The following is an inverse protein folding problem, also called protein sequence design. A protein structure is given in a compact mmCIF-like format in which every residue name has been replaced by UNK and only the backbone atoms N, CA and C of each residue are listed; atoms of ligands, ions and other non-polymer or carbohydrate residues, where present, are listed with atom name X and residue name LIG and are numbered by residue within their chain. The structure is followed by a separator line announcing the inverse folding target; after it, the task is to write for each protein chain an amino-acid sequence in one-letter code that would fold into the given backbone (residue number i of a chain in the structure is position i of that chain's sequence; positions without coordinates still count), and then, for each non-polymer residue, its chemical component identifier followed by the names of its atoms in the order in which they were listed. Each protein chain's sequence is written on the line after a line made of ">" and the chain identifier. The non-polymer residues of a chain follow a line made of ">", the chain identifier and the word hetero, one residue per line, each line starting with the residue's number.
data_IF_196560086113
#
_entry.id   IF_196560086113
#
_cell.length_a   1.000
_cell.length_b   1.000
_cell.length_c   1.000
_cell.angle_alpha   90.00
_cell.angle_beta   90.00
_cell.angle_gamma   90.00
#
_symmetry.space_group_name_H-M   'P 1'
#
loop_
_entity.id
_entity.type
_entity.pdbx_description
1 polymer ?
#
# COMPACT_ATOMS: atom_id res chain seq x y z
N UNK A 1 -6.11 7.74 47.42
CA UNK A 1 -7.12 8.52 46.25
C UNK A 1 -5.79 8.32 45.12
N UNK A 2 -6.35 8.52 44.28
CA UNK A 2 -5.43 8.80 42.62
C UNK A 2 -5.80 9.91 42.32
N UNK A 3 -4.53 10.87 42.26
CA UNK A 3 -4.65 12.10 41.61
C UNK A 3 -5.40 12.15 40.05
N UNK A 4 -6.06 13.33 40.16
CA UNK A 4 -6.61 13.33 38.72
C UNK A 4 -5.35 13.93 37.95
N UNK A 5 -5.09 13.22 36.92
CA UNK A 5 -4.34 13.13 35.52
C UNK A 5 -5.03 14.18 34.60
N UNK A 6 -4.18 15.47 34.31
CA UNK A 6 -4.70 16.58 33.55
C UNK A 6 -4.33 15.71 31.96
N UNK A 7 -5.33 16.03 31.03
CA UNK A 7 -5.20 15.45 29.69
C UNK A 7 -5.45 16.81 29.62
N UNK A 8 -4.00 17.44 29.30
CA UNK A 8 -3.89 18.41 28.18
C UNK A 8 -3.68 18.23 26.50
N UNK A 9 -4.29 19.00 25.36
CA UNK A 9 -3.85 19.03 24.50
C UNK A 9 -2.85 19.86 24.04
N UNK A 10 -1.86 19.40 23.61
CA UNK A 10 -0.79 20.41 22.60
C UNK A 10 -0.74 20.56 21.49
N UNK A 11 -1.08 21.98 20.90
CA UNK A 11 -0.99 21.98 19.63
C UNK A 11 0.66 21.94 19.48
N UNK A 12 0.71 20.66 18.51
CA UNK A 12 2.62 20.96 17.66
C UNK A 12 1.92 20.98 16.06
N UNK A 13 2.61 22.34 16.07
CA UNK A 13 2.81 22.76 14.49
C UNK A 13 4.39 22.66 13.61
N UNK A 14 4.24 21.78 12.74
CA UNK A 14 4.99 21.80 12.12
C UNK A 14 5.14 22.13 10.68
N UNK A 15 5.68 23.03 10.32
CA UNK A 15 6.43 24.14 9.05
C UNK A 15 7.41 23.19 8.16
N UNK A 16 6.78 22.77 7.24
CA UNK A 16 7.37 22.36 6.13
C UNK A 16 6.69 22.77 4.86
N UNK A 17 8.49 22.99 3.59
CA UNK A 17 8.18 23.18 2.65
C UNK A 17 7.08 21.70 1.98
N UNK A 18 5.87 22.27 1.51
CA UNK A 18 4.56 21.75 0.72
C UNK A 18 4.87 21.03 -0.07
N UNK A 19 5.06 19.60 0.37
CA UNK A 19 5.46 18.79 -1.40
C UNK A 19 3.99 18.69 -2.23
N UNK A 20 4.01 18.04 -2.98
CA UNK A 20 3.35 17.56 -4.24
C UNK A 20 2.59 16.59 -4.28
N UNK A 21 1.08 16.03 -4.32
CA UNK A 21 0.66 15.27 -4.68
C UNK A 21 1.45 14.10 -5.71
N UNK A 22 1.22 12.55 -5.01
CA UNK A 22 2.15 11.86 -6.00
C UNK A 22 1.82 11.31 -7.10
N UNK A 23 0.44 11.66 -7.74
CA UNK A 23 -0.57 11.75 -8.65
C UNK A 23 0.02 12.50 -9.68
N UNK A 24 0.69 13.88 -9.45
CA UNK A 24 1.23 14.68 -10.45
C UNK A 24 2.53 13.97 -11.17
N UNK A 25 2.93 12.83 -10.60
CA UNK A 25 4.28 11.65 -11.18
C UNK A 25 3.32 10.78 -12.46
N UNK A 26 4.39 10.41 -12.77
CA UNK A 26 4.41 9.23 -14.18
C UNK A 26 5.44 8.38 -14.13
N UNK A 27 5.05 7.20 -14.84
CA UNK A 27 5.86 6.36 -15.06
C UNK A 27 7.41 6.38 -14.09
N UNK A 28 8.24 5.82 -14.68
CA UNK A 28 9.90 5.66 -13.48
C UNK A 28 9.60 6.46 -12.23
N UNK A 29 9.17 8.04 -12.64
CA UNK A 29 9.35 9.57 -11.76
C UNK A 29 8.45 9.00 -10.47
N UNK A 30 6.83 8.41 -10.89
CA UNK A 30 6.65 7.99 -9.78
C UNK A 30 6.74 6.60 -9.25
N UNK A 31 7.11 5.73 -9.78
CA UNK A 31 7.64 4.20 -8.97
C UNK A 31 8.30 4.50 -8.13
N UNK A 32 9.90 5.72 -8.41
CA UNK A 32 10.46 6.02 -7.42
C UNK A 32 9.95 6.49 -6.20
N UNK A 33 9.46 7.56 -6.23
CA UNK A 33 8.53 8.26 -5.13
C UNK A 33 7.59 7.07 -4.25
N UNK A 34 7.23 6.39 -5.34
CA UNK A 34 5.92 5.42 -4.50
C UNK A 34 6.97 4.33 -3.90
N UNK A 35 8.22 3.75 -4.20
CA UNK A 35 9.35 2.98 -3.64
C UNK A 35 9.58 3.34 -2.29
N UNK A 36 10.03 4.60 -2.27
CA UNK A 36 10.36 5.63 -1.11
C UNK A 36 9.36 5.70 -0.17
N UNK A 37 8.37 5.91 -0.27
CA UNK A 37 7.21 6.37 0.47
C UNK A 37 6.80 4.73 1.43
N UNK A 38 7.04 3.46 0.51
CA UNK A 38 7.24 2.06 0.67
C UNK A 38 8.43 1.53 1.90
N UNK A 39 9.47 2.35 1.59
CA UNK A 39 10.81 2.16 1.85
C UNK A 39 10.70 3.01 3.58
N UNK A 40 10.27 4.07 3.87
CA UNK A 40 9.79 5.06 4.36
C UNK A 40 8.94 4.31 6.17
N UNK A 41 7.98 3.86 5.32
CA UNK A 41 6.84 2.93 5.62
C UNK A 41 7.25 1.80 6.66
N UNK A 42 7.80 1.10 5.84
CA UNK A 42 8.55 0.05 6.07
C UNK A 42 9.32 0.39 7.59
N UNK A 43 10.37 1.19 7.11
CA UNK A 43 11.45 1.40 8.57
C UNK A 43 10.66 2.43 9.34
N UNK A 44 9.32 3.03 9.89
CA UNK A 44 8.56 3.30 10.29
C UNK A 44 8.42 2.02 11.47
N UNK A 45 7.68 1.56 10.89
CA UNK A 45 6.70 0.17 10.32
C UNK A 45 7.20 -1.08 11.90
N UNK A 46 8.97 -1.18 11.07
CA UNK A 46 9.48 -2.10 11.74
C UNK A 46 10.32 -2.06 12.83
N UNK A 47 11.32 -0.89 12.60
CA UNK A 47 12.40 0.25 13.88
C UNK A 47 11.53 1.06 14.84
N UNK A 48 10.85 1.72 14.22
CA UNK A 48 10.38 2.84 14.98
C UNK A 48 8.84 2.30 16.27
N UNK A 49 8.23 1.17 15.47
CA UNK A 49 7.13 0.69 15.91
C UNK A 49 5.96 2.07 15.51
N UNK A 50 6.08 2.60 14.73
CA UNK A 50 4.88 3.73 14.28
C UNK A 50 4.06 2.51 13.31
N UNK A 51 2.84 3.21 13.35
CA UNK A 51 1.47 2.27 13.10
C UNK A 51 0.88 3.15 12.25
N UNK A 52 0.58 3.25 11.00
CA UNK A 52 -0.04 4.53 10.17
C UNK A 52 -1.93 4.67 10.08
N UNK A 53 -2.04 3.19 10.15
CA UNK A 53 -3.45 3.03 10.08
C UNK A 53 -4.43 3.92 9.04
N UNK A 54 -3.89 4.79 8.52
CA UNK A 54 -4.69 5.15 7.32
C UNK A 54 -4.01 5.27 6.30
N UNK A 55 -3.37 4.69 5.64
CA UNK A 55 -3.13 4.69 4.11
C UNK A 55 -3.81 5.49 3.15
N UNK A 56 -3.40 6.14 2.94
CA UNK A 56 -3.77 7.02 1.44
C UNK A 56 -3.23 7.58 0.52
N UNK A 57 -3.71 7.22 -0.67
CA UNK A 57 -3.08 8.22 -2.32
C UNK A 57 -2.79 9.58 -1.78
N UNK A 58 -3.79 10.35 -1.18
CA UNK A 58 -3.49 11.89 -0.69
C UNK A 58 -2.45 12.01 0.48
N UNK A 59 -2.30 10.95 1.38
CA UNK A 59 -1.16 10.99 1.45
C UNK A 59 0.33 10.77 1.16
N UNK A 60 0.30 10.24 0.11
CA UNK A 60 1.10 9.65 -1.05
C UNK A 60 1.61 10.85 -1.54
N UNK A 61 3.12 11.67 -1.54
CA UNK A 61 3.77 12.71 -2.07
C UNK A 61 4.68 12.75 -2.55
N UNK A 62 5.54 13.94 -3.05
CA UNK A 62 6.49 14.05 -3.65
C UNK A 62 7.04 15.49 -3.25
N UNK A 63 8.82 15.38 -3.67
CA UNK A 63 9.43 16.37 -3.28
C UNK A 63 10.14 16.42 -4.44
N UNK A 64 10.83 17.93 -4.90
CA UNK A 64 12.22 17.38 -5.90
C UNK A 64 13.02 18.83 -5.17
N UNK A 65 14.31 18.13 -4.60
CA UNK A 65 15.39 18.22 -4.60
C UNK A 65 16.66 18.11 -4.87
N UNK A 66 17.68 18.97 -5.51
CA UNK A 66 18.61 18.89 -6.18
C UNK A 66 18.73 18.40 -7.43
N UNK A 67 17.60 18.71 -7.89
CA UNK A 67 16.95 17.34 -9.50
C UNK A 67 16.46 16.19 -9.18
N UNK A 68 16.94 16.01 -7.66
CA UNK A 68 16.31 14.85 -7.47
C UNK A 68 14.60 14.96 -6.82
N UNK A 69 14.47 13.22 -7.00
CA UNK A 69 12.13 12.97 -6.36
C UNK A 69 12.57 12.31 -5.16
N UNK A 70 12.06 12.71 -4.36
CA UNK A 70 11.69 11.91 -3.35
C UNK A 70 10.40 11.52 -2.91
N UNK A 71 9.94 10.96 -2.71
CA UNK A 71 8.69 9.92 -1.86
C UNK A 71 8.59 10.79 -0.63
N UNK A 72 7.69 11.28 -0.22
CA UNK A 72 6.63 11.53 0.80
C UNK A 72 5.83 10.92 1.47
N UNK A 73 5.87 9.98 2.92
CA UNK A 73 4.47 9.84 3.31
C UNK A 73 4.38 11.11 4.16
N UNK A 74 2.70 11.48 4.56
CA UNK A 74 2.47 12.64 5.69
C UNK A 74 1.50 11.84 6.55
N UNK A 75 0.43 12.74 7.26
CA UNK A 75 -0.44 12.25 7.68
C UNK A 75 -0.45 11.11 9.41
N UNK A 76 0.53 11.30 9.42
CA UNK A 76 0.58 10.56 10.75
C UNK A 76 -0.21 10.57 12.29
N UNK A 77 -1.54 11.24 12.00
CA UNK A 77 -2.17 11.84 12.95
C UNK A 77 -3.36 11.14 13.13
N UNK A 78 -3.59 9.81 12.89
CA UNK A 78 -3.96 8.29 13.39
C UNK A 78 -3.28 7.58 13.84
N UNK A 79 -1.86 7.96 13.87
CA UNK A 79 -0.33 6.88 14.01
C UNK A 79 -0.34 6.38 15.46
N UNK A 80 0.04 5.17 15.21
CA UNK A 80 -0.23 4.27 16.85
C UNK A 80 1.17 3.90 17.23
N UNK A 81 1.61 3.47 18.18
CA UNK A 81 3.32 3.00 18.57
C UNK A 81 2.96 2.03 19.74
N UNK A 82 3.55 1.16 20.43
CA UNK A 82 3.42 0.01 21.13
C UNK A 82 3.32 0.47 22.51
N UNK A 83 3.11 2.07 22.71
CA UNK A 83 3.08 2.35 23.88
C UNK A 83 1.97 3.37 23.76
N UNK A 84 0.89 3.26 22.78
CA UNK A 84 -0.71 4.18 22.86
C UNK A 84 -1.28 3.73 23.27
N UNK A 85 -1.97 4.58 24.41
CA UNK A 85 -3.35 3.82 25.13
C UNK A 85 -4.42 3.54 24.42
N UNK A 86 -4.47 3.72 23.02
CA UNK A 86 -5.59 3.67 22.62
C UNK A 86 -5.43 2.46 21.13
N UNK A 87 -6.05 1.39 21.17
CA UNK A 87 -5.72 0.42 20.10
C UNK A 87 -5.80 0.95 18.71
N UNK A 88 -5.50 2.11 17.99
CA UNK A 88 -6.13 2.03 16.97
C UNK A 88 -7.64 2.08 16.21
N UNK A 89 -8.51 1.20 17.71
CA UNK A 89 -9.75 0.95 16.94
C UNK A 89 -10.94 1.99 16.29
N UNK A 90 -10.77 3.21 16.34
CA UNK A 90 -11.28 3.89 14.94
C UNK A 90 -11.15 3.90 13.74
N UNK A 91 -11.24 3.07 13.56
CA UNK A 91 -10.71 2.21 12.22
C UNK A 91 -11.29 2.63 11.23
N UNK A 92 -11.59 3.74 10.56
CA UNK A 92 -12.05 4.72 9.34
C UNK A 92 -10.94 4.63 8.58
N UNK A 93 -10.12 3.31 8.34
CA UNK A 93 -9.67 3.00 7.01
C UNK A 93 -9.97 3.48 5.60
N UNK A 94 -9.83 4.46 4.66
CA UNK A 94 -10.20 4.82 3.04
C UNK A 94 -10.47 3.41 2.69
N UNK A 95 -11.81 3.01 2.00
CA UNK A 95 -12.22 1.96 1.65
C UNK A 95 -11.50 1.56 0.54
N UNK A 96 -11.21 2.16 -0.58
CA UNK A 96 -10.19 1.94 -1.93
C UNK A 96 -8.81 1.17 -1.48
N UNK A 97 -8.43 1.52 -0.30
CA UNK A 97 -6.93 1.15 0.12
C UNK A 97 -7.04 0.34 1.10
N UNK A 98 -8.49 0.09 2.04
CA UNK A 98 -8.42 -0.62 3.15
C UNK A 98 -7.61 -2.47 2.45
N UNK A 99 -7.25 -2.91 3.29
CA UNK A 99 -7.14 -4.68 2.77
C UNK A 99 -8.64 -5.48 3.01
N UNK A 100 -8.57 -6.34 2.36
CA UNK A 100 -9.71 -7.26 2.33
C UNK A 100 -9.86 -7.82 3.58
N UNK A 101 -9.42 -7.99 4.06
CA UNK A 101 -8.96 -8.81 6.04
C UNK A 101 -9.45 -7.29 7.13
N UNK A 102 -9.21 -6.22 6.57
CA UNK A 102 -9.73 -4.99 7.35
C UNK A 102 -11.05 -4.72 6.91
N UNK A 103 -11.73 -4.95 5.54
CA UNK A 103 -13.02 -4.79 4.79
C UNK A 103 -14.05 -5.75 5.58
N UNK A 104 -13.31 -6.73 5.43
CA UNK A 104 -14.47 -8.17 5.81
C UNK A 104 -14.55 -7.75 7.55
N UNK A 105 -13.54 -7.86 8.46
CA UNK A 105 -14.10 -7.64 9.89
C UNK A 105 -14.75 -6.34 10.00
N UNK A 106 -14.36 -5.59 9.03
CA UNK A 106 -15.67 -3.58 9.36
C UNK A 106 -17.36 -4.76 9.17
N UNK A 107 -17.44 -5.26 8.21
CA UNK A 107 -18.54 -5.66 7.45
C UNK A 107 -19.63 -6.57 9.10
N UNK A 108 -17.91 -7.39 9.47
CA UNK A 108 -19.20 -7.90 10.55
C UNK A 108 -18.70 -7.53 12.06
N UNK A 109 -18.61 -5.88 12.13
CA UNK A 109 -18.52 -5.22 13.26
C UNK A 109 -17.31 -5.66 13.68
N UNK A 110 -16.87 -6.45 13.96
CA UNK A 110 -15.69 -6.76 14.59
C UNK A 110 -14.72 -5.42 15.27
N UNK A 111 -15.08 -5.18 15.91
CA UNK A 111 -13.86 -4.44 16.79
C UNK A 111 -13.01 -4.66 17.09
N UNK A 112 -12.32 -6.06 17.00
CA UNK A 112 -11.33 -7.00 17.44
C UNK A 112 -10.48 -7.51 16.74
N UNK A 113 -9.99 -7.01 15.45
CA UNK A 113 -8.64 -7.38 14.42
C UNK A 113 -7.82 -7.27 16.10
N UNK A 114 -6.66 -7.94 16.57
CA UNK A 114 -6.48 -8.10 17.64
C UNK A 114 -5.11 -7.38 17.70
N UNK A 115 -4.61 -7.36 15.99
CA UNK A 115 -3.63 -6.70 15.97
C UNK A 115 -3.71 -6.48 14.42
N UNK A 116 -2.82 -4.79 14.21
CA UNK A 116 -2.93 -4.19 13.02
C UNK A 116 -1.06 -4.75 12.37
N UNK A 117 -1.56 -5.44 10.97
CA UNK A 117 -0.06 -5.92 10.86
C UNK A 117 0.76 -5.54 9.58
N UNK A 118 1.51 -5.95 9.51
CA UNK A 118 2.46 -4.73 8.05
C UNK A 118 2.24 -5.75 6.91
N UNK A 119 1.54 -6.49 6.72
CA UNK A 119 0.83 -6.98 5.10
C UNK A 119 -0.26 -6.24 5.14
N UNK A 120 -1.22 -6.04 5.67
CA UNK A 120 -2.60 -4.97 5.69
C UNK A 120 -1.98 -3.52 4.88
N UNK A 121 -0.79 -3.00 5.78
CA UNK A 121 -0.40 -1.89 5.12
C UNK A 121 0.26 -2.09 3.86
N UNK A 122 1.32 -3.05 3.30
CA UNK A 122 1.59 -3.24 2.27
C UNK A 122 0.29 -4.05 1.03
N UNK A 123 -1.00 -4.56 1.28
CA UNK A 123 -1.84 -4.56 0.76
C UNK A 123 -2.62 -2.78 0.30
N UNK A 124 -3.04 -2.08 1.25
CA UNK A 124 -2.99 -0.58 0.77
C UNK A 124 -2.40 -0.09 0.19
N UNK A 125 -0.74 -0.39 -0.07
CA UNK A 125 -0.32 -0.09 -1.23
C UNK A 125 -0.55 -0.59 -2.50
N UNK A 126 -0.18 -1.98 -2.41
CA UNK A 126 -1.17 -2.58 -3.74
C UNK A 126 -2.14 -1.74 -3.87
N UNK A 127 -3.69 -1.93 -3.34
CA UNK A 127 -4.72 -1.13 -3.71
C UNK A 127 -4.64 -0.08 -4.58
N UNK A 128 -3.58 1.11 -3.59
CA UNK A 128 -3.04 2.39 -4.47
C UNK A 128 -2.68 2.09 -6.05
N UNK A 129 -1.73 1.12 -6.21
CA UNK A 129 -1.22 1.00 -7.37
C UNK A 129 -2.32 0.24 -8.33
N UNK A 130 -3.39 -0.29 -7.96
CA UNK A 130 -4.49 -1.04 -8.78
C UNK A 130 -5.19 0.15 -8.71
N UNK A 131 -5.51 1.39 -8.12
CA UNK A 131 -6.20 2.44 -8.18
C UNK A 131 -5.33 3.34 -9.32
N UNK A 132 -4.02 3.82 -8.69
CA UNK A 132 -3.61 4.65 -10.13
C UNK A 132 -3.26 4.01 -11.13
N UNK A 133 -3.09 3.18 -11.32
CA UNK A 133 -3.05 2.30 -12.93
C UNK A 133 -4.31 2.23 -13.60
N UNK A 134 -5.36 2.47 -12.89
CA UNK A 134 -6.94 1.97 -13.31
C UNK A 134 -8.10 3.52 -13.51
N UNK A 135 -7.48 4.01 -12.59
CA UNK A 135 -8.44 5.43 -11.94
C UNK A 135 -8.06 6.30 -11.97
N UNK A 136 -6.50 7.32 -12.18
CA UNK A 136 -5.74 8.39 -12.20
C UNK A 136 -5.36 8.42 -13.76
N UNK A 137 -6.11 9.22 -14.14
CA UNK A 137 -5.79 10.14 -15.86
C UNK A 137 -4.45 10.72 -15.13
N UNK A 138 -3.49 11.09 -16.58
CA UNK A 138 -2.59 11.63 -17.09
C UNK A 138 -2.36 12.87 -16.50
N UNK A 139 -3.36 13.50 -16.22
CA UNK A 139 -3.43 14.78 -15.14
C UNK A 139 -3.58 14.78 -13.43
N UNK A 140 -3.41 13.40 -13.19
CA UNK A 140 -3.49 13.55 -11.74
C UNK A 140 -4.73 13.45 -11.64
N UNK A 141 -5.62 13.46 -12.57
CA UNK A 141 -7.33 13.33 -11.98
C UNK A 141 -8.17 12.20 -12.14
N UNK A 142 -8.92 11.46 -11.00
CA UNK A 142 -9.52 10.54 -11.19
C UNK A 142 -10.39 10.06 -11.98
N UNK A 143 -10.54 9.19 -12.67
CA UNK A 143 -11.19 9.25 -13.67
C UNK A 143 -11.65 7.52 -13.66
N UNK A 144 -12.95 7.65 -12.44
CA UNK A 144 -13.39 6.02 -12.00
C UNK A 144 -14.48 5.05 -13.16
N UNK A 145 -14.25 4.12 -13.75
CA UNK A 145 -14.57 3.13 -14.53
C UNK A 145 -15.98 2.83 -13.71
N UNK A 146 -16.71 2.04 -14.03
CA UNK A 146 -17.85 0.94 -13.64
C UNK A 146 -17.29 0.41 -12.18
N UNK A 147 -16.23 -0.95 -12.48
CA UNK A 147 -15.43 -1.28 -11.70
C UNK A 147 -15.11 -1.03 -10.36
N UNK A 148 -14.42 -0.12 -10.42
CA UNK A 148 -14.16 0.95 -9.58
C UNK A 148 -14.69 1.99 -8.31
N UNK A 149 -16.35 1.68 -9.22
CA UNK A 149 -17.07 2.47 -7.99
C UNK A 149 -17.14 2.28 -6.51
N UNK A 150 -17.32 0.73 -6.72
CA UNK A 150 -17.75 0.03 -5.34
C UNK A 150 -16.44 0.09 -4.35
N UNK A 151 -15.09 0.34 -4.71
CA UNK A 151 -14.31 0.59 -3.95
C UNK A 151 -14.01 2.00 -3.07
N UNK A 152 -14.98 2.70 -3.50
CA UNK A 152 -15.35 4.09 -2.63
C UNK A 152 -16.51 4.17 -2.14
N UNK A 153 -17.27 3.44 -1.94
CA UNK A 153 -18.23 3.01 -1.04
C UNK A 153 -17.98 3.42 0.42
N UNK A 154 -19.16 3.53 1.07
CA UNK A 154 -19.25 3.59 2.78
C UNK A 154 -19.58 2.25 2.88
N UNK A 155 -19.87 0.89 1.80
CA UNK A 155 -20.61 -0.07 2.42
C UNK A 155 -18.85 -1.03 1.84
N UNK A 156 -19.00 -1.74 3.49
CA UNK A 156 -17.53 -2.23 3.14
C UNK A 156 -17.88 -3.47 2.70
N UNK A 157 -18.99 -3.94 2.75
CA UNK A 157 -19.19 -5.60 2.09
C UNK A 157 -19.19 -5.35 0.76
N UNK A 158 -19.30 -4.33 -0.02
CA UNK A 158 -19.75 -3.60 -1.75
C UNK A 158 -18.17 -3.72 -1.99
N UNK A 159 -17.45 -2.71 -1.22
CA UNK A 159 -15.96 -2.88 -1.41
C UNK A 159 -15.33 -3.92 -1.40
N UNK A 160 -15.46 -4.63 -0.20
CA UNK A 160 -15.16 -5.93 -0.32
C UNK A 160 -15.15 -7.21 -1.87
N UNK A 161 -16.54 -7.12 -2.17
CA UNK A 161 -16.71 -7.93 -3.11
C UNK A 161 -16.25 -7.50 -4.28
N UNK A 162 -16.56 -6.00 -4.56
CA UNK A 162 -16.10 -5.36 -5.72
C UNK A 162 -14.38 -5.72 -5.89
N UNK A 163 -13.41 -5.49 -4.95
CA UNK A 163 -11.99 -6.43 -4.64
C UNK A 163 -12.06 -7.30 -4.93
N UNK A 164 -12.59 -8.22 -4.05
CA UNK A 164 -12.74 -9.95 -4.94
C UNK A 164 -13.04 -10.01 -6.65
N UNK A 165 -14.29 -9.51 -6.77
CA UNK A 165 -14.50 -9.60 -8.16
C UNK A 165 -13.31 -9.18 -9.16
N UNK A 166 -12.60 -7.99 -8.82
CA UNK A 166 -11.90 -7.67 -9.67
C UNK A 166 -10.47 -8.66 -9.24
N UNK A 167 -10.03 -9.35 -8.75
CA UNK A 167 -9.03 -10.06 -8.37
C UNK A 167 -8.84 -11.22 -9.38
N UNK A 168 -10.58 -11.99 -9.47
CA UNK A 168 -10.64 -12.85 -10.12
C UNK A 168 -11.14 -12.75 -11.77
N UNK A 169 -10.84 -11.53 -12.18
CA UNK A 169 -10.83 -11.04 -13.70
C UNK A 169 -9.59 -12.06 -13.91
N UNK A 170 -9.67 -12.67 -15.67
CA UNK A 170 -8.70 -13.05 -16.36
C UNK A 170 -7.76 -11.84 -16.30
N UNK A 171 -6.34 -12.18 -16.33
CA UNK A 171 -5.71 -11.32 -16.63
C UNK A 171 -5.57 -10.08 -18.00
N UNK A 172 -6.35 -10.79 -19.23
CA UNK A 172 -6.39 -9.69 -20.35
C UNK A 172 -7.82 -9.21 -20.28
N UNK A 173 -8.55 -9.52 -19.34
CA UNK A 173 -9.59 -8.65 -18.26
C UNK A 173 -9.30 -7.56 -17.72
N UNK A 174 -8.38 -7.66 -17.03
CA UNK A 174 -7.46 -6.75 -16.23
C UNK A 174 -6.61 -5.66 -17.04
N UNK A 175 -5.83 -6.37 -18.22
CA UNK A 175 -5.18 -5.29 -19.04
C UNK A 175 -6.30 -3.92 -19.39
N UNK A 176 -7.61 -4.75 -19.56
CA UNK A 176 -8.26 -3.87 -20.60
C UNK A 176 -9.16 -2.77 -19.94
N UNK A 177 -8.74 -2.91 -18.90
CA UNK A 177 -9.09 -1.76 -17.78
C UNK A 177 -8.16 -0.36 -17.36
N UNK A 178 -6.84 -0.88 -17.31
CA UNK A 178 -5.62 -0.31 -17.34
C UNK A 178 -5.62 0.69 -18.13
N UNK A 179 -5.88 2.20 -18.06
CA UNK A 179 -5.18 3.24 -18.32
C UNK A 179 -4.00 3.10 -19.46
N UNK A 180 -3.93 3.34 -20.62
CA UNK A 180 -3.16 3.01 -21.83
C UNK A 180 -1.17 3.72 -21.02
N UNK A 181 -1.42 4.61 -20.75
CA UNK A 181 -0.32 5.39 -19.66
C UNK A 181 0.14 4.72 -18.63
N UNK A 182 -0.31 3.84 -17.89
CA UNK A 182 -0.04 3.27 -16.78
C UNK A 182 0.47 1.61 -17.36
N UNK A 183 0.08 1.29 -18.54
CA UNK A 183 0.63 0.06 -19.01
C UNK A 183 1.84 -0.10 -18.53
N UNK A 184 3.43 0.46 -18.11
CA UNK A 184 4.78 -0.27 -18.23
C UNK A 184 4.17 -0.82 -16.38
N UNK A 185 3.61 0.63 -15.28
CA UNK A 185 3.53 0.48 -14.05
C UNK A 185 2.56 -0.87 -13.86
N UNK A 186 1.65 -1.22 -14.55
CA UNK A 186 0.82 -1.76 -14.44
C UNK A 186 1.82 -3.76 -14.56
N UNK A 187 2.94 -3.50 -14.98
CA UNK A 187 3.74 -4.77 -14.99
C UNK A 187 3.30 -5.07 -13.35
N UNK A 188 4.26 -4.23 -12.38
CA UNK A 188 4.45 -4.66 -10.92
C UNK A 188 3.10 -4.75 -10.23
N UNK A 189 2.11 -4.10 -10.61
CA UNK A 189 1.26 -4.40 -10.05
C UNK A 189 0.08 -5.70 -10.26
N UNK A 190 0.07 -6.45 -11.57
CA UNK A 190 -0.04 -7.47 -11.50
C UNK A 190 0.82 -8.85 -10.81
N UNK A 191 1.90 -8.74 -11.19
CA UNK A 191 2.80 -9.67 -10.27
C UNK A 191 2.43 -9.39 -9.21
N UNK A 192 2.42 -8.39 -8.57
CA UNK A 192 1.47 -8.04 -7.03
C UNK A 192 0.33 -8.52 -6.56
N UNK A 193 -0.69 -8.78 -7.57
CA UNK A 193 -2.15 -9.19 -8.03
C UNK A 193 -1.62 -10.99 -7.90
N UNK A 194 -0.95 -11.84 -8.26
CA UNK A 194 -0.74 -13.24 -8.58
C UNK A 194 0.03 -13.65 -7.17
N UNK A 195 0.62 -12.68 -6.30
CA UNK A 195 1.01 -13.03 -4.84
C UNK A 195 -0.05 -13.26 -3.79
N UNK A 196 -1.01 -11.69 -4.26
CA UNK A 196 -2.09 -11.74 -3.26
C UNK A 196 -3.34 -12.78 -3.60
N UNK A 197 -3.46 -13.00 -4.84
CA UNK A 197 -4.39 -13.93 -5.01
C UNK A 197 -3.89 -15.52 -4.53
N UNK A 198 -2.37 -15.80 -4.27
CA UNK A 198 -2.04 -16.91 -4.04
C UNK A 198 -2.59 -16.68 -2.75
N UNK A 199 -2.58 -15.44 -1.68
CA UNK A 199 -2.62 -15.58 -0.60
C UNK A 199 -4.43 -15.97 -0.22
N UNK A 200 -4.91 -14.79 -0.76
CA UNK A 200 -6.74 -14.98 -0.70
C UNK A 200 -6.95 -16.71 -0.95
N UNK A 201 -6.25 -17.15 -1.78
CA UNK A 201 -6.95 -18.66 -1.89
C UNK A 201 -6.62 -19.59 -0.75
N UNK A 202 -5.25 -19.03 -0.29
CA UNK A 202 -4.58 -19.87 0.63
C UNK A 202 -5.53 -19.97 1.99
N UNK A 203 -5.65 -18.37 2.52
CA UNK A 203 -6.76 -18.30 2.75
C UNK A 203 -8.58 -18.82 3.23
N UNK A 204 -8.78 -19.33 1.90
CA UNK A 204 -10.40 -19.85 1.46
C UNK A 204 -10.57 -21.14 1.85
N UNK A 205 -9.75 -21.78 1.53
CA UNK A 205 -9.14 -23.04 1.37
C UNK A 205 -8.85 -23.83 2.96
N UNK A 206 -9.10 -22.89 3.82
CA UNK A 206 -8.27 -23.15 5.49
C UNK A 206 -9.07 -23.04 6.56
N UNK A 207 -10.70 -22.26 5.73
CA UNK A 207 -11.80 -22.01 7.12
C UNK A 207 -12.02 -23.20 8.01
N UNK A 208 -11.61 -24.15 7.98
CA UNK A 208 -11.79 -25.69 8.44
C UNK A 208 -10.83 -25.38 10.19
N UNK A 209 -10.20 -24.49 10.56
CA UNK A 209 -10.07 -24.32 11.95
C UNK A 209 -8.60 -24.54 12.11
N UNK A 210 -7.57 -23.68 11.93
CA UNK A 210 -6.36 -23.25 12.66
C UNK A 210 -5.73 -21.87 12.06
N UNK A 211 -4.31 -21.60 13.11
CA UNK A 211 -3.82 -20.33 13.13
C UNK A 211 -3.76 -19.60 11.58
N UNK A 212 -3.80 -18.23 11.88
CA UNK A 212 -3.59 -16.68 10.83
C UNK A 212 -2.44 -17.23 9.87
N UNK A 213 -2.51 -18.27 8.67
CA UNK A 213 -1.57 -18.53 8.03
C UNK A 213 -0.79 -17.12 7.59
N UNK A 214 -1.15 -15.89 7.50
CA UNK A 214 -0.14 -14.83 6.92
C UNK A 214 0.62 -14.71 7.95
N UNK A 215 1.91 -14.16 7.37
CA UNK A 215 3.08 -13.51 8.22
C UNK A 215 3.00 -12.80 9.25
N UNK A 216 2.66 -12.73 10.53
CA UNK A 216 2.73 -11.66 11.79
C UNK A 216 3.83 -10.83 11.83
N UNK A 217 4.99 -11.59 11.29
CA UNK A 217 6.21 -11.27 10.79
C UNK A 217 6.60 -10.05 9.52
N UNK A 218 7.00 -8.59 10.12
CA UNK A 218 7.11 -7.46 9.02
C UNK A 218 7.90 -7.93 7.86
N UNK A 219 9.18 -8.62 8.82
CA UNK A 219 10.10 -9.12 8.12
C UNK A 219 9.94 -9.61 6.67
N UNK A 220 9.52 -10.96 7.39
CA UNK A 220 8.84 -11.94 6.05
C UNK A 220 8.42 -11.03 4.83
N UNK A 221 7.01 -10.54 4.91
CA UNK A 221 6.41 -9.75 4.57
C UNK A 221 7.02 -8.55 3.46
N UNK A 222 8.28 -8.14 3.96
CA UNK A 222 8.93 -7.21 3.40
C UNK A 222 9.95 -8.08 2.41
N UNK A 223 10.39 -9.03 2.84
CA UNK A 223 11.48 -10.04 2.08
C UNK A 223 10.26 -10.48 0.82
N UNK A 224 9.18 -11.07 1.16
CA UNK A 224 8.11 -11.25 -0.44
C UNK A 224 7.53 -9.89 -1.40
N UNK A 225 7.65 -8.98 -0.56
CA UNK A 225 7.79 -7.73 -1.41
C UNK A 225 8.77 -7.88 -2.52
N UNK A 226 9.88 -7.62 -1.99
CA UNK A 226 10.82 -7.43 -2.61
C UNK A 226 11.42 -8.44 -3.46
N UNK A 227 10.80 -10.03 -3.22
CA UNK A 227 10.73 -11.12 -3.93
C UNK A 227 9.89 -10.94 -5.39
N UNK A 228 8.49 -9.99 -5.22
CA UNK A 228 7.55 -9.89 -6.31
C UNK A 228 8.81 -8.96 -7.65
N UNK A 229 9.56 -7.91 -6.74
CA UNK A 229 9.86 -6.95 -7.60
C UNK A 229 10.84 -7.28 -8.22
N UNK A 230 11.80 -8.35 -7.63
CA UNK A 230 13.21 -9.28 -8.40
C UNK A 230 12.44 -10.42 -9.28
N UNK A 231 11.02 -10.53 -9.63
CA UNK A 231 11.08 -12.07 -10.50
C UNK A 231 11.06 -11.37 -11.73
N UNK A 232 11.37 -12.57 -12.38
CA UNK A 232 11.53 -12.42 -14.00
C UNK A 232 10.24 -12.06 -14.43
N UNK A 233 9.10 -11.98 -14.26
CA UNK A 233 7.62 -11.66 -14.61
C UNK A 233 7.70 -9.94 -14.48
N UNK A 234 8.00 -9.38 -13.44
CA UNK A 234 8.82 -7.61 -13.63
C UNK A 234 9.78 -7.87 -14.37
N UNK A 235 11.22 -8.47 -14.10
CA UNK A 235 12.43 -8.32 -15.40
C UNK A 235 11.46 -8.44 -17.01
N UNK A 236 11.20 -9.15 -17.57
CA UNK A 236 10.64 -9.23 -18.68
C UNK A 236 9.68 -8.31 -18.83
N UNK A 237 8.99 -8.43 -18.42
CA UNK A 237 7.31 -7.36 -18.15
C UNK A 237 8.08 -6.20 -18.65
N UNK A 238 9.01 -5.25 -17.84
CA UNK A 238 9.48 -4.05 -17.52
C UNK A 238 10.42 -3.78 -19.55
N UNK A 239 10.85 -4.76 -19.21
CA UNK A 239 11.87 -4.51 -20.88
C UNK A 239 10.97 -4.75 -21.92
N UNK A 240 9.76 -5.31 -22.35
CA UNK A 240 9.05 -4.85 -23.35
C UNK A 240 8.23 -3.89 -23.37
N UNK A 241 8.14 -3.03 -21.84
CA UNK A 241 7.51 -1.67 -22.26
C UNK A 241 8.30 -0.31 -22.80
N UNK A 242 9.58 -0.89 -23.65
CA UNK A 242 10.48 -0.12 -24.42
C UNK A 242 11.35 1.13 -23.05
N UNK A 243 11.35 2.00 -23.50
CA UNK A 243 12.55 3.04 -22.98
C UNK A 243 11.57 3.09 -21.57
N UNK A 244 10.60 3.69 -21.13
CA UNK A 244 10.03 3.94 -19.71
C UNK A 244 9.79 2.60 -19.15
N UNK A 245 9.91 1.07 -19.83
CA UNK A 245 9.91 0.20 -18.77
C UNK A 245 11.54 0.15 -18.27
N UNK A 246 12.79 0.27 -19.63
CA UNK A 246 13.94 0.25 -18.68
C UNK A 246 14.42 1.33 -17.63
N UNK A 247 13.98 2.38 -17.66
CA UNK A 247 13.67 3.57 -16.80
C UNK A 247 13.38 2.84 -15.53
N UNK A 248 11.66 2.34 -15.17
CA UNK A 248 11.33 1.66 -14.06
C UNK A 248 11.95 0.56 -14.02
N UNK A 249 12.93 -0.67 -14.39
CA UNK A 249 13.92 -1.54 -14.00
C UNK A 249 14.60 -0.67 -13.24
N UNK A 250 15.23 0.31 -13.58
CA UNK A 250 16.60 1.28 -13.09
C UNK A 250 16.45 1.42 -11.93
N UNK A 251 14.83 1.75 -11.66
CA UNK A 251 14.16 2.26 -10.41
C UNK A 251 14.17 0.95 -9.64
N UNK A 252 13.61 0.34 -9.63
CA UNK A 252 13.47 -1.32 -8.85
C UNK A 252 14.55 -1.50 -8.84
N UNK A 253 15.72 -2.02 -9.61
CA UNK A 253 17.15 -2.14 -9.05
C UNK A 253 17.80 -1.47 -8.07
N UNK A 254 17.72 0.04 -8.22
CA UNK A 254 18.58 1.03 -6.99
C UNK A 254 17.57 0.71 -6.13
N UNK A 255 16.56 0.31 -5.93
CA UNK A 255 15.48 0.29 -4.58
C UNK A 255 15.90 -1.17 -4.18
N UNK A 256 16.11 -2.14 -4.95
CA UNK A 256 16.43 -3.18 -3.89
C UNK A 256 17.49 -3.31 -3.47
N UNK A 257 18.68 -2.60 -3.93
CA UNK A 257 20.01 -2.71 -3.20
C UNK A 257 19.98 -1.65 -1.91
N UNK A 258 18.95 -0.62 -2.12
CA UNK A 258 18.92 0.45 -0.87
C UNK A 258 18.14 -0.57 0.16
N UNK A 259 17.05 -1.29 -0.37
CA UNK A 259 16.41 -1.92 0.60
C UNK A 259 16.80 -3.16 1.79
N UNK A 260 17.76 -3.93 0.83
CA UNK A 260 18.85 -5.04 1.40
C UNK A 260 19.48 -4.06 2.66
N UNK A 261 19.70 -2.63 2.57
CA UNK A 261 20.41 -2.29 3.80
C UNK A 261 19.55 -2.18 5.53
N UNK A 262 18.11 -2.48 5.01
CA UNK A 262 16.98 -2.20 6.36
C UNK A 262 16.49 -3.31 6.14
N UNK A 263 16.99 -5.00 5.59
CA UNK A 263 16.90 -6.28 6.16
C UNK A 263 17.68 -6.27 7.24
N UNK A 264 16.61 -6.44 8.48
CA UNK A 264 17.17 -6.56 10.09
C UNK A 264 17.75 -7.97 9.43
N UNK A 265 19.02 -8.36 9.28
CA UNK A 265 19.78 -8.83 9.79
C UNK A 265 19.55 -9.02 11.55
N UNK A 266 19.05 -10.46 11.98
CA UNK A 266 18.66 -10.47 13.59
C UNK A 266 20.19 -9.84 14.29
N UNK A 267 19.82 -9.54 15.38
CA UNK A 267 20.18 -9.18 16.55
C UNK A 267 19.91 -9.67 17.51
#
# INVERSE_FOLDING_TARGET
>A
MAAPVEVYRVLRVLVNEKPFPLTGLRGSDFLKAFLDIILCHYIAWARAKVYHHDLTLKDAMYRRFGGKIYGVLIDFNLATTDNSGHSGLERTGTAPYMALELLWAATQRETHIAKHLYRQDLEAFYWTLIWVCNCVGGDGKEIVGPLFRSFRTGDYLDCYNGKNASTRLRKREQAILVLPIRRPLWVIAQAWTEDLEDRVRRGERKAEGWDDPFEPDPQESWRKFCGILQSNEVKSGLEANGEEGKNMLKVVDDFLELAKRYSITGR
#
